data_IF_930231705900
#
_entry.id   IF_930231705900
#
_cell.length_a   1.000
_cell.length_b   1.000
_cell.length_c   1.000
_cell.angle_alpha   90.00
_cell.angle_beta   90.00
_cell.angle_gamma   90.00
#
_symmetry.space_group_name_H-M   'P 1'
#
loop_
_entity.id
_entity.type
_entity.pdbx_description
1 polymer ?
#
# COMPACT_ATOMS: atom_id res chain seq x y z
N UNK A 1 24.66 26.08 16.01
CA UNK A 1 24.70 24.74 16.08
C UNK A 1 22.90 24.09 15.09
N UNK A 2 22.58 24.09 14.25
CA UNK A 2 21.66 23.65 13.74
C UNK A 2 20.83 22.24 14.04
N UNK A 3 20.39 22.38 15.41
CA UNK A 3 19.51 20.69 15.52
C UNK A 3 19.16 20.31 14.64
N UNK A 4 19.79 19.14 14.61
CA UNK A 4 19.08 18.27 13.38
C UNK A 4 17.66 17.63 14.45
N UNK A 5 16.57 17.84 13.62
CA UNK A 5 15.16 17.41 14.29
C UNK A 5 15.19 16.12 13.91
N UNK A 6 14.62 15.17 14.58
CA UNK A 6 14.80 13.55 14.07
C UNK A 6 13.81 13.71 13.22
N UNK A 7 13.87 13.08 12.44
CA UNK A 7 13.04 12.91 11.55
C UNK A 7 11.96 12.15 11.82
N UNK A 8 11.79 11.38 12.57
CA UNK A 8 10.74 10.02 13.11
C UNK A 8 9.91 10.68 13.61
N UNK A 9 8.93 10.75 13.04
CA UNK A 9 7.96 11.52 13.80
C UNK A 9 6.44 10.40 13.78
N UNK A 10 5.77 9.69 14.90
CA UNK A 10 5.43 8.53 15.55
C UNK A 10 4.24 9.25 15.04
N UNK A 11 3.30 9.23 14.23
CA UNK A 11 2.06 9.57 13.90
C UNK A 11 1.51 8.09 13.13
N UNK A 12 0.02 7.58 13.52
CA UNK A 12 -0.56 5.96 12.62
C UNK A 12 -0.32 6.52 11.71
N UNK A 13 0.01 5.77 10.80
CA UNK A 13 -0.38 5.40 9.40
C UNK A 13 1.18 6.01 8.61
N UNK A 14 1.39 6.84 8.88
CA UNK A 14 2.69 7.73 8.63
C UNK A 14 3.69 6.73 8.31
N UNK A 15 4.24 6.82 6.90
CA UNK A 15 5.13 6.32 5.82
C UNK A 15 6.51 7.21 6.41
N UNK A 16 7.50 6.55 7.17
CA UNK A 16 8.55 7.04 7.46
C UNK A 16 9.26 7.43 6.74
N UNK A 17 10.41 8.21 6.11
CA UNK A 17 11.12 8.14 5.41
C UNK A 17 12.19 7.75 5.33
N UNK A 18 12.98 6.27 6.06
CA UNK A 18 13.06 4.93 5.73
C UNK A 18 12.44 3.88 6.04
N UNK A 19 12.14 2.84 5.16
CA UNK A 19 11.58 1.38 5.78
C UNK A 19 12.34 0.57 5.91
N UNK A 20 12.93 0.02 6.99
CA UNK A 20 14.04 -0.79 7.48
C UNK A 20 13.85 -2.33 7.87
N UNK A 21 14.22 -2.89 7.01
CA UNK A 21 14.17 -4.22 6.77
C UNK A 21 12.59 -5.23 6.61
N UNK A 22 12.12 -4.24 5.81
CA UNK A 22 10.68 -4.47 5.51
C UNK A 22 11.03 -4.86 3.84
N UNK A 23 11.96 -4.87 3.41
CA UNK A 23 12.89 -5.37 1.35
C UNK A 23 12.28 -6.42 1.02
N UNK A 24 12.27 -7.73 1.91
CA UNK A 24 12.20 -9.09 1.60
C UNK A 24 10.14 -9.30 1.67
N UNK A 25 9.59 -8.23 2.74
CA UNK A 25 8.11 -8.78 2.21
C UNK A 25 7.57 -7.75 1.00
N UNK A 26 8.32 -6.41 0.64
CA UNK A 26 7.93 -5.79 -0.64
C UNK A 26 8.20 -6.15 -1.79
N UNK A 27 9.29 -7.01 -1.75
CA UNK A 27 10.12 -8.39 -2.92
C UNK A 27 9.01 -8.86 -3.51
N UNK A 28 8.69 -9.56 -2.18
CA UNK A 28 8.06 -10.91 -2.64
C UNK A 28 6.51 -10.88 -3.28
N UNK A 29 5.48 -9.54 -2.88
CA UNK A 29 4.82 -8.84 -2.91
C UNK A 29 4.56 -8.42 -4.69
N UNK A 30 6.02 -7.96 -5.02
CA UNK A 30 6.20 -7.12 -6.19
C UNK A 30 6.63 -8.86 -7.26
N UNK A 31 7.27 -9.52 -6.71
CA UNK A 31 6.98 -10.91 -7.33
C UNK A 31 5.43 -11.48 -7.86
N UNK A 32 4.97 -11.36 -7.04
CA UNK A 32 3.40 -12.22 -7.18
C UNK A 32 2.56 -11.23 -7.74
N UNK A 33 2.77 -9.56 -8.50
CA UNK A 33 2.49 -8.78 -9.35
C UNK A 33 2.76 -9.11 -10.61
N UNK A 34 4.30 -9.48 -10.81
CA UNK A 34 4.88 -10.19 -12.06
C UNK A 34 4.45 -11.52 -12.51
N UNK A 35 4.29 -12.70 -11.23
CA UNK A 35 4.02 -13.84 -11.59
C UNK A 35 2.30 -14.20 -12.07
N UNK A 36 1.37 -13.04 -11.50
CA UNK A 36 0.18 -13.16 -12.17
C UNK A 36 -0.78 -13.74 -11.32
N UNK A 37 -2.10 -14.16 -11.87
CA UNK A 37 -2.70 -14.88 -11.09
C UNK A 37 -2.41 -16.61 -10.45
N UNK A 38 -2.76 -16.62 -9.13
CA UNK A 38 -2.54 -17.78 -8.53
C UNK A 38 -0.91 -17.37 -7.68
N UNK A 39 -0.63 -16.56 -8.05
CA UNK A 39 1.02 -16.30 -7.02
C UNK A 39 0.46 -16.01 -5.16
N UNK A 40 1.25 -16.95 -4.57
CA UNK A 40 0.73 -16.74 -3.48
C UNK A 40 0.57 -15.21 -2.69
N UNK A 41 1.62 -14.02 -2.89
CA UNK A 41 1.45 -13.07 -2.71
C UNK A 41 0.38 -12.14 -2.84
N UNK A 42 -0.54 -12.07 -3.80
CA UNK A 42 -1.83 -11.48 -4.03
C UNK A 42 -2.53 -11.67 -2.74
N UNK A 43 -2.99 -12.56 -2.16
CA UNK A 43 -3.22 -12.70 -0.67
C UNK A 43 -2.30 -12.26 0.28
N UNK A 44 -1.92 -11.16 0.73
CA UNK A 44 -1.61 -10.97 2.09
C UNK A 44 -1.65 -10.80 2.90
N UNK A 45 -1.83 -11.44 4.42
CA UNK A 45 -2.34 -10.54 5.95
C UNK A 45 -1.33 -10.39 6.80
N UNK A 46 -1.28 -8.49 6.78
CA UNK A 46 -0.30 -7.94 7.80
C UNK A 46 -0.66 -8.17 9.33
N UNK A 47 -0.04 -9.09 9.96
CA UNK A 47 -0.46 -8.76 11.58
C UNK A 47 0.77 -8.56 12.48
N UNK A 48 0.39 -8.43 13.22
CA UNK A 48 1.52 -7.95 14.54
C UNK A 48 1.36 -7.15 15.93
N UNK A 49 1.96 -6.84 16.84
CA UNK A 49 1.38 -5.99 17.70
C UNK A 49 0.88 -4.49 17.56
N UNK A 50 0.55 -3.77 17.93
CA UNK A 50 0.61 -2.14 17.96
C UNK A 50 1.40 -1.17 17.98
N UNK A 51 1.84 -0.56 16.56
CA UNK A 51 2.45 0.23 16.68
C UNK A 51 4.14 -0.07 15.95
N UNK A 52 3.84 -1.57 15.26
CA UNK A 52 4.78 -2.48 14.62
C UNK A 52 4.78 -2.11 13.12
N UNK A 53 4.04 -0.89 12.51
CA UNK A 53 4.32 -0.45 11.09
C UNK A 53 3.24 -1.58 10.27
N UNK A 54 2.13 -1.81 10.52
CA UNK A 54 1.24 -2.74 9.98
C UNK A 54 0.76 -1.34 8.48
N UNK A 55 0.08 -0.25 9.09
CA UNK A 55 -0.64 0.51 7.93
C UNK A 55 0.52 0.87 7.50
N UNK A 56 1.51 1.35 7.78
CA UNK A 56 2.89 1.61 7.22
C UNK A 56 3.37 0.47 5.87
N UNK A 57 3.20 -0.49 6.26
CA UNK A 57 3.66 -1.80 5.38
C UNK A 57 3.12 -1.88 4.19
N UNK A 58 1.41 -1.70 4.50
CA UNK A 58 0.36 -1.08 3.35
C UNK A 58 0.72 -0.27 2.21
N UNK A 59 0.72 1.01 2.99
CA UNK A 59 0.96 1.69 2.23
C UNK A 59 2.77 1.44 1.21
N UNK A 60 3.40 1.06 1.88
CA UNK A 60 4.33 0.18 0.96
C UNK A 60 4.32 -0.46 -0.15
N UNK A 61 3.46 -1.12 0.30
CA UNK A 61 2.90 -2.31 -1.05
C UNK A 61 1.74 -1.24 -1.78
N UNK A 62 1.58 -0.54 -1.44
CA UNK A 62 0.44 0.07 -2.74
C UNK A 62 1.58 0.88 -3.52
N UNK A 63 2.57 1.51 -2.82
CA UNK A 63 3.81 2.36 -3.50
C UNK A 63 4.18 1.18 -4.59
N UNK A 64 4.91 -0.10 -4.13
CA UNK A 64 4.87 -1.15 -5.04
C UNK A 64 4.21 -1.51 -6.32
N UNK A 65 2.90 -1.54 -5.68
CA UNK A 65 1.68 -1.93 -6.77
C UNK A 65 1.98 -0.09 -8.02
N UNK A 66 1.65 0.72 -7.55
CA UNK A 66 1.96 1.47 -8.47
C UNK A 66 3.01 1.78 -9.24
N UNK A 67 4.12 1.74 -8.89
CA UNK A 67 5.57 1.47 -9.30
C UNK A 67 5.46 -0.26 -10.62
N UNK A 68 4.60 -0.51 -10.96
CA UNK A 68 4.41 -2.00 -11.44
C UNK A 68 3.20 -1.86 -12.63
N UNK A 69 2.37 -0.47 -11.89
CA UNK A 69 1.75 0.42 -12.99
C UNK A 69 0.16 -0.10 -12.77
N UNK A 70 -0.29 -0.60 -11.50
CA UNK A 70 -1.19 -1.40 -10.68
C UNK A 70 -1.47 -0.09 -9.79
N UNK A 71 -3.17 0.00 -10.61
CA UNK A 71 -4.40 1.10 -9.36
C UNK A 71 -4.62 0.40 -8.36
N UNK A 72 -4.66 0.72 -7.24
CA UNK A 72 -4.83 0.21 -5.99
C UNK A 72 -6.12 1.08 -5.22
N UNK A 73 -6.94 0.83 -4.18
CA UNK A 73 -7.83 1.19 -3.25
C UNK A 73 -7.29 0.78 -2.36
N UNK A 74 -7.09 1.99 -0.84
CA UNK A 74 -7.08 1.73 0.45
C UNK A 74 -8.13 2.06 0.79
N UNK A 75 -8.64 1.05 1.63
CA UNK A 75 -10.04 1.51 2.33
C UNK A 75 -9.33 0.64 3.93
N UNK A 76 -10.39 1.26 5.18
CA UNK A 76 -10.51 0.88 6.08
C UNK A 76 -11.69 0.11 6.40
N UNK A 77 -11.33 -1.05 6.91
CA UNK A 77 -12.60 -2.23 7.18
C UNK A 77 -13.65 -1.29 8.43
N UNK A 78 -14.34 -0.77 7.95
CA UNK A 78 -15.28 -0.33 8.96
C UNK A 78 -16.89 -0.90 7.95
N UNK A 79 -17.65 0.08 8.42
CA UNK A 79 -18.73 -0.61 8.14
C UNK A 79 -19.39 0.70 6.59
N UNK A 80 -19.93 -0.20 5.51
CA UNK A 80 -20.37 0.53 3.87
C UNK A 80 -18.45 0.33 3.71
N UNK A 81 -17.98 -1.05 3.78
CA UNK A 81 -16.47 -0.82 3.20
C UNK A 81 -17.03 -1.23 1.62
N UNK A 82 -17.81 -1.98 1.35
CA UNK A 82 -18.05 -2.59 0.07
C UNK A 82 -18.49 -1.81 -0.89
N UNK A 83 -19.54 -0.77 -0.42
CA UNK A 83 -19.81 0.30 -1.23
C UNK A 83 -18.85 1.46 -1.49
N UNK A 84 -17.76 1.67 -0.66
CA UNK A 84 -16.55 2.46 -0.73
C UNK A 84 -16.06 1.86 -1.67
N UNK A 85 -15.47 0.26 -1.65
CA UNK A 85 -14.87 -0.65 -3.11
C UNK A 85 -15.49 -0.34 -4.24
N UNK A 86 -16.69 -0.45 -4.00
CA UNK A 86 -17.65 -0.70 -5.43
C UNK A 86 -17.13 1.40 -6.41
N UNK A 87 -17.64 2.37 -5.10
CA UNK A 87 -17.48 3.44 -5.92
C UNK A 87 -15.96 3.91 -6.46
N UNK A 88 -15.04 3.37 -5.23
CA UNK A 88 -13.45 3.64 -5.62
C UNK A 88 -13.27 2.65 -7.47
N UNK A 89 -13.80 1.11 -7.90
CA UNK A 89 -13.83 0.76 -8.96
C UNK A 89 -14.00 1.65 -9.57
N UNK A 90 -15.60 1.91 -9.41
CA UNK A 90 -15.57 3.33 -11.14
C UNK A 90 -14.85 4.30 -11.08
N UNK A 91 -14.54 4.93 -10.00
CA UNK A 91 -13.46 5.93 -10.19
C UNK A 91 -12.22 5.90 -10.79
N UNK A 92 -12.02 4.51 -10.67
CA UNK A 92 -10.43 4.35 -10.88
C UNK A 92 -11.04 3.49 -12.77
N UNK A 93 -11.74 3.01 -13.04
CA UNK A 93 -11.78 2.88 -14.38
C UNK A 93 -12.72 4.12 -15.17
N UNK A 94 -13.44 5.07 -14.65
CA UNK A 94 -13.36 6.22 -15.13
C UNK A 94 -11.82 7.05 -15.47
N UNK A 95 -11.20 7.09 -14.58
CA UNK A 95 -9.84 8.26 -14.54
C UNK A 95 -8.79 7.16 -15.77
N UNK A 96 -8.94 6.21 -15.41
CA UNK A 96 -8.20 5.36 -16.92
C UNK A 96 -8.58 5.40 -18.19
N UNK A 97 -9.85 5.42 -18.33
CA UNK A 97 -10.21 5.29 -19.64
C UNK A 97 -10.03 7.17 -20.64
N UNK A 98 -9.87 8.03 -19.24
CA UNK A 98 -9.80 9.45 -19.65
C UNK A 98 -8.07 9.62 -19.99
N UNK A 99 -7.39 8.82 -20.08
CA UNK A 99 -5.94 8.84 -19.83
C UNK A 99 -5.38 8.94 -21.67
N UNK A 100 -4.96 9.78 -22.32
CA UNK A 100 -4.66 9.78 -23.76
C UNK A 100 -3.66 8.83 -24.30
N UNK A 101 -4.16 8.50 -25.61
CA UNK A 101 -3.48 6.95 -26.33
C UNK A 101 -1.84 7.13 -26.25
#
# INVERSE_FOLDING_TARGET
MTHLRNPFTPTAGATPPLLVGRDEEATKFRESLIDGPGAPGLLTLITGPRGTGKTVMLNALEDVARSEGWLHLSETATAGLLERLRFGVEELHSAESALPP
#
